data_IF_702448793398
#
_entry.id   IF_702448793398
#
_cell.length_a   1.000
_cell.length_b   1.000
_cell.length_c   1.000
_cell.angle_alpha   90.00
_cell.angle_beta   90.00
_cell.angle_gamma   90.00
#
_symmetry.space_group_name_H-M   'P 1'
#
loop_
_entity.id
_entity.type
_entity.pdbx_description
1 polymer ?
#
# COMPACT_ATOMS: atom_id res chain seq x y z
N UNK A 1 36.06 9.13 11.68
CA UNK A 1 35.71 9.27 10.14
C UNK A 1 37.25 8.73 9.90
N UNK A 2 36.66 6.89 9.43
CA UNK A 2 37.47 5.73 9.20
C UNK A 2 38.61 5.29 8.98
N UNK A 3 39.29 6.30 7.87
CA UNK A 3 40.48 6.67 6.99
C UNK A 3 41.62 7.44 7.36
N UNK A 4 41.09 8.68 8.75
CA UNK A 4 42.10 9.76 8.96
C UNK A 4 41.97 10.47 7.17
N UNK A 5 41.70 10.22 6.60
CA UNK A 5 41.30 11.83 5.56
C UNK A 5 41.09 13.09 5.87
N UNK A 6 40.59 12.83 6.84
CA UNK A 6 38.98 14.48 6.63
C UNK A 6 39.37 14.60 8.72
N UNK A 7 40.70 16.06 8.78
CA UNK A 7 40.76 15.87 10.22
C UNK A 7 39.87 16.77 11.00
N UNK A 8 38.76 17.28 10.53
CA UNK A 8 37.48 18.02 10.76
C UNK A 8 36.42 17.56 9.95
N UNK A 9 35.39 17.61 10.72
CA UNK A 9 34.02 17.28 9.89
C UNK A 9 33.63 18.54 9.11
N UNK A 10 33.54 18.48 8.14
CA UNK A 10 33.34 19.79 7.06
C UNK A 10 31.84 20.04 7.02
N UNK A 11 30.78 19.41 7.52
CA UNK A 11 29.65 19.44 7.71
C UNK A 11 28.95 19.76 9.31
N UNK A 12 29.96 19.62 10.26
CA UNK A 12 30.01 20.11 11.87
C UNK A 12 28.96 21.48 12.15
N UNK A 13 29.18 22.37 10.80
CA UNK A 13 27.66 23.45 11.30
C UNK A 13 26.86 23.17 10.60
N UNK A 14 26.64 22.34 9.64
CA UNK A 14 25.20 22.31 8.82
C UNK A 14 24.60 21.48 9.42
N UNK A 15 23.05 22.04 9.68
CA UNK A 15 22.14 21.06 9.83
C UNK A 15 21.12 21.02 9.12
N UNK A 16 20.81 20.14 8.53
CA UNK A 16 19.82 19.35 7.12
C UNK A 16 18.64 19.34 8.00
N UNK A 17 17.66 20.17 7.90
CA UNK A 17 16.46 20.57 8.23
C UNK A 17 15.58 19.48 7.33
N UNK A 18 15.15 18.70 7.60
CA UNK A 18 14.12 17.52 7.24
C UNK A 18 12.92 18.26 7.13
N UNK A 19 11.90 18.54 6.22
CA UNK A 19 10.73 19.43 6.26
C UNK A 19 10.15 18.08 5.71
N UNK A 20 9.15 18.12 7.12
CA UNK A 20 7.65 17.23 6.98
C UNK A 20 7.23 17.55 5.40
N UNK A 21 7.27 16.13 4.65
CA UNK A 21 6.05 15.98 3.54
C UNK A 21 5.03 15.40 4.04
N UNK A 22 4.17 16.14 3.15
CA UNK A 22 3.04 15.99 3.92
C UNK A 22 2.86 14.63 2.15
N UNK A 23 2.46 13.16 3.12
CA UNK A 23 1.93 12.21 2.22
C UNK A 23 0.48 12.09 1.46
N UNK A 24 0.79 12.29 0.32
CA UNK A 24 -0.74 12.08 -0.36
C UNK A 24 -1.59 10.44 -0.11
N UNK A 25 -2.74 10.09 -0.06
CA UNK A 25 -3.06 9.34 -0.08
C UNK A 25 -4.91 9.22 -0.61
N UNK A 26 -5.77 8.36 -1.08
CA UNK A 26 -6.62 8.52 -1.45
C UNK A 26 -7.69 8.31 0.00
N UNK A 27 -8.90 9.29 0.11
CA UNK A 27 -9.94 8.83 0.86
C UNK A 27 -10.52 7.64 0.59
N UNK A 28 -11.39 7.66 1.28
CA UNK A 28 -12.29 6.16 1.36
C UNK A 28 -13.25 6.26 0.05
N UNK A 29 -13.57 7.09 -0.47
CA UNK A 29 -14.55 7.78 -1.24
C UNK A 29 -14.23 7.96 -3.14
N UNK A 30 -12.82 8.24 -2.83
CA UNK A 30 -11.88 7.86 -3.94
C UNK A 30 -11.71 7.00 -4.32
N UNK A 31 -11.22 5.92 -3.13
CA UNK A 31 -11.28 4.77 -3.37
C UNK A 31 -12.18 3.59 -3.93
N UNK A 32 -13.32 3.86 -3.63
CA UNK A 32 -14.54 3.47 -4.03
C UNK A 32 -14.69 3.99 -4.67
N UNK A 33 -14.64 5.17 -5.66
CA UNK A 33 -14.64 5.43 -7.15
C UNK A 33 -13.38 5.00 -8.26
N UNK A 34 -12.61 4.76 -7.89
CA UNK A 34 -11.51 3.72 -8.55
C UNK A 34 -11.93 2.08 -8.12
N UNK A 35 -12.29 1.54 -7.44
CA UNK A 35 -12.99 0.18 -7.33
C UNK A 35 -14.16 0.20 -8.28
N UNK A 36 -14.75 0.87 -8.38
CA UNK A 36 -16.48 0.74 -9.25
C UNK A 36 -16.75 1.17 -10.38
N UNK A 37 -15.46 2.25 -10.77
CA UNK A 37 -15.56 2.65 -12.41
C UNK A 37 -15.09 1.75 -12.92
N UNK A 38 -15.56 1.60 -14.20
CA UNK A 38 -15.49 0.56 -15.12
C UNK A 38 -14.81 1.51 -16.33
N UNK A 39 -14.27 0.42 -16.64
CA UNK A 39 -13.48 0.90 -18.04
C UNK A 39 -12.94 0.32 -19.54
N UNK A 40 -13.80 0.99 -20.19
CA UNK A 40 -13.66 0.51 -21.53
C UNK A 40 -12.53 -0.22 -22.17
N UNK A 41 -11.11 0.93 -21.69
CA UNK A 41 -9.71 0.31 -22.01
C UNK A 41 -9.12 -0.98 -21.14
N UNK A 42 -8.96 -2.07 -21.86
CA UNK A 42 -8.39 -3.23 -20.99
C UNK A 42 -6.87 -2.60 -20.31
N UNK A 43 -6.27 -2.02 -20.86
CA UNK A 43 -5.06 -1.25 -20.49
C UNK A 43 -5.46 -0.36 -18.64
N UNK A 44 -6.16 0.12 -18.85
CA UNK A 44 -6.39 0.97 -17.91
C UNK A 44 -6.96 0.09 -16.71
N UNK A 45 -8.15 -0.60 -16.78
CA UNK A 45 -8.57 -1.33 -16.18
C UNK A 45 -7.50 -2.15 -15.21
N UNK A 46 -6.73 -2.94 -15.88
CA UNK A 46 -5.28 -3.68 -15.59
C UNK A 46 -4.85 -3.17 -14.81
N UNK A 47 -4.50 -1.88 -15.03
CA UNK A 47 -3.34 -0.96 -14.37
C UNK A 47 -4.36 -0.69 -12.86
N UNK A 48 -6.15 0.25 -12.82
CA UNK A 48 -6.43 0.21 -11.64
C UNK A 48 -6.98 -1.25 -10.61
N UNK A 49 -6.64 -2.43 -11.39
CA UNK A 49 -6.72 -3.56 -10.49
C UNK A 49 -5.71 -3.63 -9.56
N UNK A 50 -4.83 -3.14 -10.62
CA UNK A 50 -3.10 -3.46 -9.99
C UNK A 50 -3.25 -2.72 -8.50
N UNK A 51 -3.10 -1.36 -9.03
CA UNK A 51 -3.03 -0.18 -7.96
C UNK A 51 -4.26 -0.37 -6.61
N UNK A 52 -5.78 -1.25 -7.15
CA UNK A 52 -6.68 -1.68 -5.91
C UNK A 52 -6.02 -2.73 -5.31
N UNK A 53 -5.45 -3.75 -5.78
CA UNK A 53 -4.55 -4.87 -5.16
C UNK A 53 -3.40 -4.23 -4.20
N UNK A 54 -2.61 -3.13 -4.61
CA UNK A 54 -1.93 -2.61 -3.83
C UNK A 54 -2.35 -1.84 -2.80
N UNK A 55 -3.43 -1.06 -2.73
CA UNK A 55 -4.31 -0.70 -1.76
C UNK A 55 -4.92 -1.34 -0.76
N UNK A 56 -5.12 -2.35 -0.63
CA UNK A 56 -5.87 -3.80 0.06
C UNK A 56 -4.30 -4.32 0.72
N UNK A 57 -3.04 -5.10 -0.21
CA UNK A 57 -2.13 -5.69 0.45
C UNK A 57 -0.94 -4.98 1.14
N UNK A 58 -1.05 -3.53 0.93
CA UNK A 58 0.39 -2.48 0.89
C UNK A 58 1.68 -3.34 0.69
N UNK A 59 1.70 -4.16 -0.52
CA UNK A 59 2.41 -4.68 -1.39
C UNK A 59 2.95 -3.24 -1.86
N UNK A 60 5.10 -3.27 -2.08
CA UNK A 60 5.72 -2.28 -3.31
C UNK A 60 5.15 -2.95 -4.35
N UNK A 61 5.50 -2.07 -5.07
CA UNK A 61 5.14 -1.90 -6.86
C UNK A 61 6.59 -3.44 -7.40
N UNK A 62 7.71 -3.33 -6.83
CA UNK A 62 8.31 -4.59 -6.71
C UNK A 62 8.26 -5.97 -6.62
N UNK A 63 7.34 -6.02 -5.28
CA UNK A 63 6.96 -7.08 -4.43
C UNK A 63 6.02 -7.47 -5.04
N UNK A 64 5.14 -6.45 -5.74
CA UNK A 64 3.66 -7.39 -6.80
C UNK A 64 3.94 -7.85 -8.02
N UNK A 65 5.34 -7.25 -8.48
CA UNK A 65 5.28 -7.68 -9.79
C UNK A 65 6.21 -8.97 -9.92
N UNK A 66 7.05 -9.14 -8.51
CA UNK A 66 7.47 -10.67 -8.44
C UNK A 66 6.48 -11.63 -7.57
N UNK A 67 5.18 -11.21 -7.22
CA UNK A 67 4.45 -12.35 -6.54
C UNK A 67 4.13 -13.51 -7.40
N UNK A 68 4.42 -14.28 -7.48
CA UNK A 68 4.00 -16.21 -7.63
C UNK A 68 3.60 -16.99 -6.28
N UNK A 69 2.77 -18.02 -7.39
CA UNK A 69 2.11 -19.12 -6.50
C UNK A 69 2.52 -19.32 -5.65
N UNK A 70 3.79 -19.52 -5.16
CA UNK A 70 4.69 -20.46 -4.47
C UNK A 70 4.25 -19.20 -2.91
N UNK A 71 4.17 -17.93 -3.15
CA UNK A 71 4.08 -16.74 -2.36
C UNK A 71 2.38 -17.01 -1.33
N UNK A 72 1.45 -17.82 -2.29
CA UNK A 72 0.39 -18.04 -1.46
C UNK A 72 0.19 -19.18 -1.03
N UNK A 73 -0.21 -18.60 0.76
CA UNK A 73 -0.09 -20.09 0.93
C UNK A 73 -1.70 -20.36 2.73
N UNK A 74 -2.45 -21.12 2.22
CA UNK A 74 -3.57 -20.97 3.15
C UNK A 74 -2.90 -21.54 4.69
N UNK A 75 -3.69 -20.85 5.47
CA UNK A 75 -3.60 -21.33 6.45
C UNK A 75 -4.67 -22.78 7.18
N UNK A 76 -4.36 -22.93 8.73
CA UNK A 76 -5.50 -23.92 8.91
C UNK A 76 -7.31 -24.17 8.90
N UNK A 77 -7.57 -22.22 8.73
CA UNK A 77 -9.09 -22.21 8.47
C UNK A 77 -8.84 -21.81 7.17
N UNK A 78 -8.19 -21.75 6.56
CA UNK A 78 -8.60 -21.52 4.77
C UNK A 78 -8.37 -20.42 4.56
N UNK A 79 -7.84 -19.41 5.08
CA UNK A 79 -7.33 -18.49 4.82
C UNK A 79 -6.09 -18.01 4.22
N UNK A 80 -6.59 -17.89 2.77
CA UNK A 80 -5.11 -16.88 2.21
C UNK A 80 -4.79 -16.16 2.73
N UNK A 81 -2.87 -16.22 2.64
CA UNK A 81 -2.19 -15.46 2.96
C UNK A 81 -0.94 -15.23 1.86
N UNK A 82 -0.44 -14.19 1.25
CA UNK A 82 0.84 -13.62 1.13
C UNK A 82 2.10 -13.59 2.28
N UNK A 83 2.52 -14.68 1.90
CA UNK A 83 4.00 -14.83 2.33
C UNK A 83 4.88 -14.59 1.18
N UNK A 84 6.04 -13.44 1.64
CA UNK A 84 6.97 -13.34 1.00
C UNK A 84 7.98 -12.23 1.30
N UNK A 85 9.14 -12.57 0.82
CA UNK A 85 10.55 -11.73 1.72
C UNK A 85 10.12 -10.40 0.67
N UNK A 86 10.44 -9.37 0.94
CA UNK A 86 10.19 -8.14 0.62
C UNK A 86 11.70 -7.63 -0.39
N UNK A 87 11.49 -7.20 -1.64
CA UNK A 87 13.06 -6.99 -2.42
C UNK A 87 13.79 -6.25 -1.90
N UNK A 88 13.36 -5.49 -1.00
CA UNK A 88 14.73 -4.21 -0.22
C UNK A 88 14.83 -4.17 0.44
N UNK A 89 14.43 -5.44 1.90
CA UNK A 89 14.85 -5.37 2.86
C UNK A 89 14.55 -6.68 3.32
N UNK A 90 14.44 -7.83 2.47
CA UNK A 90 14.68 -8.79 2.76
C UNK A 90 13.74 -9.56 3.89
N UNK A 91 12.43 -8.70 4.71
CA UNK A 91 12.27 -8.82 5.67
C UNK A 91 10.68 -9.23 5.32
N UNK A 92 10.26 -10.87 6.12
CA UNK A 92 9.12 -11.54 5.72
C UNK A 92 7.66 -10.14 5.51
N UNK A 93 7.15 -10.29 4.81
CA UNK A 93 5.88 -9.64 4.99
C UNK A 93 4.91 -10.91 4.97
N UNK A 94 4.00 -10.82 5.88
CA UNK A 94 2.51 -12.03 6.18
C UNK A 94 1.39 -10.77 6.11
N UNK A 95 0.88 -11.25 4.70
CA UNK A 95 -0.44 -10.33 4.21
C UNK A 95 -1.88 -11.20 4.18
N UNK A 96 -2.77 -11.05 5.34
CA UNK A 96 -3.84 -11.96 5.02
C UNK A 96 -4.65 -11.69 3.54
N UNK A 97 -5.00 -12.10 2.42
CA UNK A 97 -5.24 -12.14 1.62
C UNK A 97 -7.27 -11.50 1.20
N UNK A 98 -7.28 -10.71 1.69
CA UNK A 98 -8.79 -10.41 2.03
C UNK A 98 -10.14 -10.59 0.64
N UNK A 99 -10.79 -10.42 0.59
CA UNK A 99 -12.23 -10.84 -0.94
C UNK A 99 -11.62 -10.02 -1.95
N UNK A 100 -11.11 -8.39 -1.98
CA UNK A 100 -11.05 -7.74 -3.00
C UNK A 100 -9.71 -8.13 -4.15
N UNK A 101 -9.03 -8.35 -3.22
CA UNK A 101 -7.70 -8.82 -3.64
C UNK A 101 -7.55 -10.28 -4.11
N UNK A 102 -8.64 -10.62 -3.51
CA UNK A 102 -8.66 -12.51 -4.15
C UNK A 102 -9.38 -12.62 -5.53
N UNK A 103 -11.01 -11.64 -5.37
CA UNK A 103 -11.27 -11.40 -6.34
C UNK A 103 -10.46 -10.73 -7.66
N UNK A 104 -9.44 -9.92 -7.64
CA UNK A 104 -8.71 -9.64 -8.80
C UNK A 104 -7.71 -10.78 -8.72
N UNK A 105 -7.06 -11.17 -7.47
CA UNK A 105 -6.37 -12.62 -8.25
C UNK A 105 -6.93 -13.49 -9.29
N UNK A 106 -8.29 -13.57 -9.02
CA UNK A 106 -8.75 -14.72 -9.65
C UNK A 106 -9.12 -14.53 -11.17
N UNK A 107 -9.46 -13.23 -11.64
CA UNK A 107 -9.61 -12.32 -12.28
C UNK A 107 -8.54 -12.61 -13.34
N UNK A 108 -7.17 -12.34 -12.93
CA UNK A 108 -5.73 -12.59 -14.00
C UNK A 108 -5.19 -14.26 -13.56
N UNK A 109 -5.70 -15.16 -13.12
CA UNK A 109 -5.43 -17.03 -12.98
C UNK A 109 -5.35 -17.33 -14.18
N UNK A 110 -5.82 -17.38 -15.52
CA UNK A 110 -6.02 -17.74 -16.79
C UNK A 110 -5.42 -16.94 -17.60
N UNK A 111 -4.57 -15.72 -17.38
CA UNK A 111 -3.97 -14.81 -18.09
C UNK A 111 -2.51 -15.41 -18.80
N UNK A 112 -2.38 -15.38 -20.25
CA UNK A 112 -1.39 -15.73 -20.76
C UNK A 112 -0.23 -15.49 -20.45
N UNK A 113 0.29 -14.06 -19.99
CA UNK A 113 1.00 -13.33 -19.99
C UNK A 113 1.86 -14.04 -18.36
N UNK A 114 0.92 -13.99 -17.48
CA UNK A 114 1.14 -14.56 -15.82
C UNK A 114 1.30 -15.88 -16.10
N UNK A 115 0.63 -16.90 -16.70
CA UNK A 115 1.31 -18.06 -16.65
C UNK A 115 2.78 -18.55 -17.63
N UNK A 116 3.24 -17.50 -18.61
CA UNK A 116 4.25 -17.52 -19.33
C UNK A 116 5.56 -16.96 -18.12
N UNK A 117 5.20 -16.37 -17.56
CA UNK A 117 6.12 -15.25 -16.66
C UNK A 117 5.97 -16.50 -14.93
N UNK A 118 4.95 -16.94 -14.67
CA UNK A 118 5.10 -17.35 -13.28
C UNK A 118 5.07 -16.82 -12.43
N UNK A 119 3.64 -15.13 -12.65
CA UNK A 119 3.05 -14.32 -11.60
C UNK A 119 2.00 -14.28 -11.61
N UNK A 120 1.33 -13.60 -10.67
CA UNK A 120 0.20 -13.90 -10.69
C UNK A 120 -0.70 -12.67 -11.18
N UNK A 121 -0.10 -11.37 -11.05
CA UNK A 121 -0.35 -10.62 -11.95
C UNK A 121 0.34 -10.02 -12.75
N UNK A 122 -0.29 -9.00 -14.15
CA UNK A 122 0.00 -8.92 -15.56
C UNK A 122 0.63 -7.13 -15.41
N UNK A 123 2.01 -7.58 -14.30
CA UNK A 123 2.32 -5.85 -13.83
C UNK A 123 3.24 -5.74 -15.20
N UNK A 124 3.04 -4.26 -15.75
CA UNK A 124 3.83 -3.39 -16.64
C UNK A 124 4.90 -2.37 -15.63
N UNK A 125 5.53 -1.94 -16.69
CA UNK A 125 6.77 -0.96 -16.33
C UNK A 125 6.48 -0.10 -15.54
N UNK A 126 7.12 0.08 -14.18
CA UNK A 126 6.64 1.28 -13.00
C UNK A 126 6.21 2.69 -13.81
N UNK A 127 6.99 2.94 -14.67
CA UNK A 127 7.46 4.27 -15.74
C UNK A 127 5.24 4.21 -16.60
N UNK A 128 5.44 3.19 -16.86
CA UNK A 128 3.70 3.04 -17.58
C UNK A 128 2.61 2.87 -16.43
N UNK A 129 2.36 2.21 -15.61
CA UNK A 129 1.70 2.67 -14.70
C UNK A 129 1.56 3.54 -13.74
N UNK A 130 2.68 4.71 -13.97
CA UNK A 130 2.21 6.00 -13.22
C UNK A 130 1.98 6.62 -14.30
N UNK A 131 2.19 6.46 -15.08
CA UNK A 131 1.53 6.84 -16.61
C UNK A 131 0.14 6.93 -16.57
N UNK A 132 -0.48 5.89 -16.84
CA UNK A 132 -1.72 5.43 -16.65
C UNK A 132 -2.53 5.71 -15.12
N UNK A 133 -2.39 5.75 -14.45
CA UNK A 133 -2.26 5.75 -12.71
C UNK A 133 -2.92 7.52 -13.00
N UNK A 134 -1.98 8.19 -13.33
CA UNK A 134 -2.33 10.15 -14.02
C UNK A 134 -4.29 9.83 -15.04
N UNK A 135 -3.87 9.25 -15.77
CA UNK A 135 -5.16 8.96 -17.27
C UNK A 135 -6.52 8.44 -16.10
N UNK A 136 -6.39 7.48 -15.25
CA UNK A 136 -6.95 6.91 -14.44
C UNK A 136 -7.69 7.98 -13.48
N UNK A 137 -6.83 8.55 -13.05
CA UNK A 137 -7.09 9.92 -11.76
C UNK A 137 -7.78 10.55 -12.34
N UNK A 138 -7.35 11.38 -13.56
CA UNK A 138 -8.44 12.30 -14.72
C UNK A 138 -9.73 11.76 -14.95
N UNK A 139 -9.98 10.55 -14.57
CA UNK A 139 -11.22 9.83 -15.76
C UNK A 139 -12.30 9.49 -14.63
N UNK A 140 -11.29 9.42 -13.27
CA UNK A 140 -12.22 9.66 -11.83
C UNK A 140 -12.45 10.68 -10.88
N UNK A 141 -12.36 11.73 -11.82
CA UNK A 141 -12.37 13.25 -11.24
C UNK A 141 -11.38 13.16 -9.98
N UNK A 142 -10.01 12.56 -9.97
CA UNK A 142 -9.12 12.68 -8.43
C UNK A 142 -7.83 13.55 -8.58
N UNK A 143 -8.06 14.67 -7.91
CA UNK A 143 -7.29 15.57 -8.09
C UNK A 143 -5.62 15.44 -7.79
N UNK A 144 -5.27 14.31 -6.43
CA UNK A 144 -4.41 13.70 -6.24
C UNK A 144 -3.47 12.97 -7.26
N UNK A 145 -2.16 13.37 -7.33
CA UNK A 145 -1.13 12.40 -8.07
C UNK A 145 -1.27 11.04 -7.21
N UNK A 146 -1.69 9.89 -8.48
CA UNK A 146 -1.89 8.50 -7.95
C UNK A 146 -0.37 7.86 -8.09
N UNK A 147 0.05 7.48 -7.64
CA UNK A 147 1.37 6.29 -8.01
C UNK A 147 1.49 5.17 -7.20
N UNK A 148 2.07 3.99 -7.64
CA UNK A 148 2.44 2.99 -6.53
C UNK A 148 2.81 3.30 -5.20
N UNK A 149 3.45 4.64 -4.59
CA UNK A 149 3.39 4.55 -3.59
C UNK A 149 2.33 5.19 -3.08
N UNK A 150 1.55 6.28 -3.20
CA UNK A 150 0.11 6.57 -3.10
C UNK A 150 -1.14 5.07 -2.38
N UNK A 151 -0.98 4.57 -3.43
CA UNK A 151 -1.58 3.08 -3.28
C UNK A 151 -1.37 2.54 -1.34
N UNK A 152 -0.02 2.61 -1.09
CA UNK A 152 0.44 1.81 -0.07
C UNK A 152 0.30 2.63 0.96
N UNK A 153 0.16 4.11 0.93
CA UNK A 153 -0.25 4.74 2.03
C UNK A 153 -1.87 5.21 1.94
N UNK A 154 -2.37 4.97 1.29
CA UNK A 154 -4.08 4.57 1.32
C UNK A 154 -4.20 3.40 1.90
N UNK A 155 -3.12 2.30 1.82
CA UNK A 155 -3.60 0.97 2.49
C UNK A 155 -3.17 0.53 3.72
N UNK A 156 -2.14 1.53 4.16
CA UNK A 156 -1.97 1.77 5.95
C UNK A 156 -2.75 2.88 6.31
N UNK A 157 -3.36 3.80 5.87
CA UNK A 157 -4.49 4.96 6.30
C UNK A 157 -6.07 4.58 6.59
N UNK A 158 -6.33 4.27 4.97
CA UNK A 158 -7.97 4.40 4.83
C UNK A 158 -8.31 2.47 4.98
N UNK A 159 -7.37 1.75 4.56
CA UNK A 159 -7.85 0.45 4.43
C UNK A 159 -7.33 -0.11 6.02
N UNK A 160 -6.02 0.15 6.84
CA UNK A 160 -5.85 -0.56 7.75
C UNK A 160 -6.09 0.21 9.10
N UNK A 161 -5.71 1.50 9.50
CA UNK A 161 -5.73 2.38 10.65
C UNK A 161 -7.02 3.17 10.55
N UNK A 162 -7.92 3.29 9.39
CA UNK A 162 -9.26 3.63 9.78
C UNK A 162 -10.39 2.88 9.83
N UNK A 163 -10.05 1.81 10.02
CA UNK A 163 -10.59 0.02 9.86
C UNK A 163 -10.13 -0.40 11.56
N UNK A 164 -9.52 -0.04 12.53
CA UNK A 164 -8.71 -0.25 13.90
C UNK A 164 -8.13 -1.12 13.72
N UNK A 165 -7.24 -1.19 12.48
CA UNK A 165 -5.92 -1.94 12.67
C UNK A 165 -4.90 -1.64 13.88
N UNK A 166 -4.48 -1.76 14.86
CA UNK A 166 -3.44 -1.45 15.66
C UNK A 166 -2.15 -1.14 14.66
N UNK A 167 -1.29 0.31 15.22
CA UNK A 167 -0.53 0.70 14.18
C UNK A 167 0.86 -0.74 14.40
N UNK A 168 1.43 -1.47 15.24
CA UNK A 168 1.91 -2.55 15.12
C UNK A 168 1.64 -3.32 14.30
N UNK A 169 0.30 -3.82 13.95
CA UNK A 169 0.53 -4.84 12.98
C UNK A 169 0.38 -4.08 11.67
N UNK A 170 -0.15 -2.67 11.26
CA UNK A 170 0.41 -2.09 9.78
C UNK A 170 1.49 -2.06 9.98
N UNK A 171 2.59 -1.52 11.18
CA UNK A 171 4.25 -1.28 10.73
C UNK A 171 4.52 -2.59 10.24
N UNK A 172 4.12 -4.24 10.58
CA UNK A 172 4.81 -5.51 10.63
C UNK A 172 4.21 -5.65 8.86
N UNK A 173 3.01 -5.16 8.80
CA UNK A 173 2.06 -5.60 7.62
C UNK A 173 3.02 -4.52 6.28
N UNK A 174 4.14 -3.39 6.92
CA UNK A 174 4.54 -2.66 5.98
C UNK A 174 5.94 -2.92 5.73
N UNK A 175 6.38 -4.12 6.66
CA UNK A 175 7.49 -4.14 6.81
C UNK A 175 8.54 -2.92 7.07
N UNK A 176 7.96 -1.69 8.00
CA UNK A 176 9.25 -0.78 8.27
C UNK A 176 10.06 -1.44 9.49
N UNK A 177 10.84 -0.68 9.48
CA UNK A 177 12.20 -0.89 10.78
C UNK A 177 11.55 0.38 11.31
N UNK A 178 11.30 1.19 11.44
CA UNK A 178 10.77 1.68 12.62
C UNK A 178 9.40 2.65 12.54
N UNK A 179 8.76 2.29 13.59
CA UNK A 179 7.54 2.72 13.78
C UNK A 179 6.91 4.55 13.75
N UNK A 180 8.14 5.10 13.83
CA UNK A 180 8.06 6.71 13.29
C UNK A 180 7.40 6.57 12.33
N UNK A 181 7.91 6.01 10.70
CA UNK A 181 7.54 6.17 9.50
C UNK A 181 5.75 6.12 9.66
N UNK A 182 5.66 5.00 10.64
CA UNK A 182 3.87 5.16 10.41
C UNK A 182 3.32 6.39 11.28
N UNK A 183 3.93 7.43 11.81
CA UNK A 183 3.28 8.27 12.35
C UNK A 183 2.92 9.85 11.86
N UNK A 184 3.59 9.96 10.74
CA UNK A 184 3.02 10.08 9.25
C UNK A 184 1.60 10.14 9.21
N UNK A 185 0.95 9.21 9.35
CA UNK A 185 -0.79 8.65 9.69
C UNK A 185 -1.57 9.04 10.61
N UNK A 186 -0.74 10.12 11.73
CA UNK A 186 -1.28 10.18 13.02
C UNK A 186 -2.89 10.98 12.47
N UNK A 187 -2.83 11.90 11.48
CA UNK A 187 -4.23 12.97 11.51
C UNK A 187 -5.19 12.11 11.02
N UNK A 188 -4.76 10.55 10.35
CA UNK A 188 -6.28 9.75 10.28
C UNK A 188 -6.53 9.33 11.70
N UNK A 189 -6.02 9.53 12.47
CA UNK A 189 -6.57 8.63 14.13
C UNK A 189 -7.40 9.94 14.87
N UNK A 190 -7.22 10.91 14.20
CA UNK A 190 -8.32 11.91 14.64
C UNK A 190 -9.55 11.45 14.82
N UNK A 191 -9.78 10.60 13.03
CA UNK A 191 -10.99 10.54 13.07
C UNK A 191 -11.43 8.87 13.91
N UNK A 192 -10.53 8.34 14.54
CA UNK A 192 -10.67 7.28 15.25
C UNK A 192 -11.07 8.17 16.66
N UNK A 193 -10.39 8.81 16.87
CA UNK A 193 -10.71 9.50 17.82
C UNK A 193 -11.84 9.88 18.60
N UNK A 194 -12.49 10.43 17.69
CA UNK A 194 -13.67 10.62 17.68
C UNK A 194 -14.73 9.76 17.48
N UNK A 195 -14.84 8.55 16.85
CA UNK A 195 -15.57 7.05 16.97
C UNK A 195 -15.26 6.34 18.75
N UNK A 196 -13.64 6.47 19.22
CA UNK A 196 -13.61 6.01 20.02
C UNK A 196 -13.91 6.63 21.17
N UNK A 197 -14.35 8.38 20.95
CA UNK A 197 -15.28 8.98 22.11
C UNK A 197 -16.52 9.03 22.70
N UNK A 198 -17.08 8.65 21.08
CA UNK A 198 -18.66 8.23 21.04
C UNK A 198 -18.62 7.06 21.64
N UNK A 199 -17.89 5.67 21.48
CA UNK A 199 -17.84 4.31 22.68
C UNK A 199 -17.54 4.99 23.92
N UNK A 200 -16.89 5.40 24.38
CA UNK A 200 -16.63 6.40 25.56
C UNK A 200 -18.21 6.87 26.05
N UNK A 201 -18.98 7.70 25.18
CA UNK A 201 -20.14 8.45 25.83
C UNK A 201 -20.79 7.68 25.80
N UNK A 202 -20.87 6.91 25.03
CA UNK A 202 -22.10 5.31 25.27
C UNK A 202 -21.97 4.59 26.05
N UNK A 203 -20.82 4.33 27.08
CA UNK A 203 -20.17 3.52 27.61
C UNK A 203 -20.51 4.06 29.11
N UNK A 204 -20.76 6.04 29.28
CA UNK A 204 -21.02 6.76 30.63
C UNK A 204 -22.71 6.82 30.81
N UNK A 205 -23.36 6.45 28.97
CA UNK A 205 -24.61 7.37 28.91
C UNK A 205 -25.47 5.59 29.51
N UNK A 206 -25.60 5.10 29.87
CA UNK A 206 -25.60 3.42 30.57
C UNK A 206 -25.77 3.70 31.98
#
# INVERSE_FOLDING_TARGET
MANDWIKKDPFYGIHFKQEEVNVEFLSREELDVLMNKEFTIKRLEQVRDIFVFCCFTALAFVDVQQLSREHLIKDNNGALWIRKARQKTNQMCNIPVLSIPQRILSKYEDNVECIKKGVLLPVISNQRMNAYLKEIADLCGISKRLTTHVARHTAATVVFLANDVSMENVSKILGYSNIRMTQHYARVLDSSIMRDMVNVEMNFLK
#
